data_IF_295329187175
#
_entry.id   IF_295329187175
#
_cell.length_a   1.000
_cell.length_b   1.000
_cell.length_c   1.000
_cell.angle_alpha   90.00
_cell.angle_beta   90.00
_cell.angle_gamma   90.00
#
_symmetry.space_group_name_H-M   'P 1'
#
loop_
_entity.id
_entity.type
_entity.pdbx_description
1 polymer ?
#
# COMPACT_ATOMS: atom_id res chain seq x y z
N UNK A 1 -69.78 -54.86 9.05
CA UNK A 1 -69.97 -54.03 8.18
C UNK A 1 -68.56 -52.93 9.23
N UNK A 2 -67.25 -53.28 8.51
CA UNK A 2 -66.42 -52.02 9.24
C UNK A 2 -66.31 -51.08 7.92
N UNK A 3 -66.67 -49.93 8.63
CA UNK A 3 -66.38 -48.23 8.08
C UNK A 3 -64.45 -47.86 8.16
N UNK A 4 -64.26 -47.89 6.94
CA UNK A 4 -62.34 -47.22 7.60
C UNK A 4 -62.46 -45.75 7.25
N UNK A 5 -62.40 -45.06 8.29
CA UNK A 5 -61.69 -43.51 7.85
C UNK A 5 -60.73 -43.58 7.95
N UNK A 6 -60.28 -43.08 5.86
CA UNK A 6 -58.79 -42.36 5.99
C UNK A 6 -58.74 -41.30 6.39
N UNK A 7 -57.77 -40.80 7.28
CA UNK A 7 -57.43 -39.67 7.56
C UNK A 7 -55.92 -39.37 7.01
N UNK A 8 -56.32 -38.32 5.68
CA UNK A 8 -55.36 -37.52 5.01
C UNK A 8 -54.75 -36.37 5.65
N UNK A 9 -53.67 -36.83 6.08
CA UNK A 9 -52.92 -35.37 6.73
C UNK A 9 -52.15 -34.54 5.51
N UNK A 10 -52.67 -33.48 5.41
CA UNK A 10 -51.50 -32.23 4.24
C UNK A 10 -50.21 -32.63 4.78
N UNK A 11 -49.36 -32.78 4.46
CA UNK A 11 -47.80 -32.43 4.07
C UNK A 11 -47.48 -30.95 4.00
N UNK A 12 -47.40 -30.16 5.09
CA UNK A 12 -47.00 -28.57 4.91
C UNK A 12 -45.71 -28.93 4.77
N UNK A 13 -45.19 -28.13 3.77
CA UNK A 13 -43.80 -28.03 2.90
C UNK A 13 -43.44 -26.80 3.79
N UNK A 14 -42.40 -26.70 4.60
CA UNK A 14 -42.42 -25.91 5.67
C UNK A 14 -40.50 -25.18 4.31
N UNK A 15 -40.68 -24.52 3.61
CA UNK A 15 -39.88 -23.87 2.57
C UNK A 15 -39.06 -22.73 3.05
N UNK A 16 -37.72 -23.43 4.20
CA UNK A 16 -37.12 -22.02 4.81
C UNK A 16 -35.93 -21.42 3.57
N UNK A 17 -36.54 -20.40 3.57
CA UNK A 17 -36.05 -19.28 2.71
C UNK A 17 -34.59 -19.09 3.28
N UNK A 18 -33.51 -19.46 3.57
CA UNK A 18 -31.67 -18.85 3.89
C UNK A 18 -31.81 -17.86 3.34
N UNK A 19 -32.29 -16.91 3.63
CA UNK A 19 -31.61 -15.16 3.55
C UNK A 19 -30.06 -15.36 3.80
N UNK A 20 -29.19 -15.71 2.31
CA UNK A 20 -28.00 -14.93 2.30
C UNK A 20 -27.86 -13.53 2.28
N UNK A 21 -27.31 -13.10 3.57
CA UNK A 21 -27.37 -11.40 3.60
C UNK A 21 -25.21 -11.15 3.34
N UNK A 22 -25.53 -10.75 1.86
CA UNK A 22 -23.85 -10.27 1.68
C UNK A 22 -23.36 -9.82 2.82
N UNK A 23 -22.13 -10.20 2.86
CA UNK A 23 -21.06 -9.84 4.36
C UNK A 23 -20.75 -8.57 3.37
N UNK A 24 -20.85 -7.18 3.61
CA UNK A 24 -20.38 -6.56 2.83
C UNK A 24 -18.49 -6.08 3.59
N UNK A 25 -17.66 -6.94 2.95
CA UNK A 25 -16.19 -6.46 3.22
C UNK A 25 -16.05 -5.06 3.29
N UNK A 26 -16.04 -4.80 4.87
CA UNK A 26 -16.11 -3.17 5.11
C UNK A 26 -14.32 -3.11 4.78
N UNK A 27 -14.38 -2.18 3.62
CA UNK A 27 -12.92 -1.73 3.59
C UNK A 27 -12.25 -1.15 4.57
N UNK A 28 -11.30 -1.74 5.13
CA UNK A 28 -10.30 -1.04 6.19
C UNK A 28 -10.42 0.39 5.75
N UNK A 29 -10.47 1.60 6.37
CA UNK A 29 -10.25 2.74 6.56
C UNK A 29 -8.76 3.13 5.76
N UNK A 30 -8.31 3.56 4.68
CA UNK A 30 -7.22 3.51 3.91
C UNK A 30 -6.65 4.93 5.01
N UNK A 31 -5.74 4.44 5.68
CA UNK A 31 -4.85 5.15 6.46
C UNK A 31 -4.21 6.30 5.59
N UNK A 32 -5.01 7.91 6.26
CA UNK A 32 -4.54 8.98 5.77
C UNK A 32 -2.77 9.09 5.15
N UNK A 33 -2.29 9.55 4.19
CA UNK A 33 -1.72 9.86 4.29
C UNK A 33 -0.81 11.56 4.29
N UNK A 34 0.26 11.60 5.02
CA UNK A 34 0.58 12.80 5.53
C UNK A 34 1.80 12.88 4.92
N UNK A 35 2.33 14.54 4.31
CA UNK A 35 3.04 15.17 4.17
C UNK A 35 4.15 14.62 5.25
N UNK A 36 5.57 15.06 4.59
CA UNK A 36 6.58 15.01 5.89
C UNK A 36 7.80 15.66 5.49
N UNK A 37 8.06 17.21 6.57
CA UNK A 37 9.23 18.22 6.23
C UNK A 37 10.98 16.92 5.34
N UNK A 38 11.20 17.26 4.41
CA UNK A 38 12.62 17.10 3.93
C UNK A 38 13.44 16.76 4.58
N UNK A 39 13.93 17.95 5.23
CA UNK A 39 14.55 18.71 6.42
C UNK A 39 16.05 18.87 5.59
N UNK A 40 17.01 18.53 5.81
CA UNK A 40 18.29 19.07 5.07
C UNK A 40 18.11 18.27 3.76
N UNK A 41 18.72 18.74 2.66
CA UNK A 41 18.90 17.64 1.57
C UNK A 41 20.00 16.99 1.34
N UNK A 42 20.83 17.47 1.69
CA UNK A 42 22.27 16.94 2.18
C UNK A 42 22.44 15.48 2.78
N UNK A 43 20.92 14.85 3.83
CA UNK A 43 20.53 14.06 4.28
C UNK A 43 20.71 13.16 3.51
N UNK A 44 20.46 12.42 2.07
CA UNK A 44 20.38 12.21 1.56
C UNK A 44 21.37 11.23 0.12
N UNK A 45 22.33 11.88 0.60
CA UNK A 45 23.87 11.66 -0.23
C UNK A 45 23.91 12.31 -1.10
N UNK A 46 24.41 11.81 -2.70
CA UNK A 46 24.47 12.92 -3.85
C UNK A 46 22.75 13.57 -4.73
N UNK A 47 21.34 12.99 -3.91
CA UNK A 47 20.27 12.86 -4.62
C UNK A 47 19.75 13.75 -3.79
N UNK A 48 19.21 14.55 -4.93
CA UNK A 48 18.14 16.04 -4.10
C UNK A 48 16.74 15.57 -4.10
N UNK A 49 16.28 15.06 -2.67
CA UNK A 49 14.65 14.91 -2.31
C UNK A 49 13.68 15.95 -2.25
N UNK A 50 12.99 15.72 -3.02
CA UNK A 50 12.03 16.90 -2.99
C UNK A 50 10.95 16.88 -2.14
N UNK A 51 10.21 15.55 -2.16
CA UNK A 51 9.36 15.51 -1.39
C UNK A 51 9.15 13.72 -0.53
N UNK A 52 8.04 13.76 0.83
CA UNK A 52 8.06 12.42 1.71
C UNK A 52 6.75 12.25 1.60
N UNK A 53 6.10 11.45 2.15
CA UNK A 53 4.91 11.28 2.04
C UNK A 53 4.94 9.84 2.76
N UNK A 54 3.92 9.97 4.02
CA UNK A 54 3.65 8.59 4.77
C UNK A 54 2.25 8.16 5.16
N UNK A 55 2.13 7.13 5.05
CA UNK A 55 0.90 6.22 5.56
C UNK A 55 1.21 5.25 7.19
N UNK A 56 0.67 5.02 7.72
CA UNK A 56 0.54 4.22 8.37
C UNK A 56 1.89 4.06 9.36
N UNK A 57 3.09 4.98 8.66
CA UNK A 57 4.31 5.44 9.70
C UNK A 57 4.62 6.82 10.22
N UNK A 58 5.48 6.48 11.31
CA UNK A 58 5.97 8.56 11.56
C UNK A 58 6.72 9.32 10.46
N UNK A 59 6.35 10.48 10.18
CA UNK A 59 7.87 11.16 9.89
C UNK A 59 8.97 10.93 9.56
N UNK A 60 9.20 10.33 10.90
CA UNK A 60 11.53 10.32 11.59
C UNK A 60 11.79 8.75 10.89
N UNK A 61 10.32 7.86 10.81
CA UNK A 61 10.67 6.37 10.32
C UNK A 61 10.85 6.77 8.64
N UNK A 62 9.72 7.44 8.18
CA UNK A 62 10.02 7.83 6.41
C UNK A 62 10.89 8.43 6.16
N UNK A 63 11.08 9.77 6.88
CA UNK A 63 12.74 9.82 6.39
C UNK A 63 13.82 8.98 6.72
N UNK A 64 13.77 8.06 7.45
CA UNK A 64 15.22 6.66 8.17
C UNK A 64 15.12 5.86 6.75
N UNK A 65 13.87 5.50 5.99
CA UNK A 65 13.75 4.99 5.34
C UNK A 65 14.18 5.20 3.74
N UNK A 66 13.69 6.92 3.92
CA UNK A 66 14.41 7.22 2.46
C UNK A 66 16.14 7.40 2.48
N UNK A 67 16.67 7.73 3.76
CA UNK A 67 17.52 7.53 3.99
C UNK A 67 18.50 6.29 3.01
N UNK A 68 18.24 5.03 4.00
CA UNK A 68 18.43 3.92 3.67
C UNK A 68 18.16 3.26 2.34
N UNK A 69 16.94 3.66 1.82
CA UNK A 69 17.11 3.59 0.29
C UNK A 69 17.97 4.33 -0.44
N UNK A 70 18.48 5.24 -0.73
CA UNK A 70 19.13 6.19 -1.31
C UNK A 70 21.03 5.30 -0.97
N UNK A 71 20.74 5.02 0.21
CA UNK A 71 22.20 4.09 0.80
C UNK A 71 22.43 3.28 0.32
N UNK A 72 21.18 2.31 -0.02
CA UNK A 72 21.13 0.84 -1.09
C UNK A 72 21.19 0.91 -2.36
N UNK A 73 20.68 1.86 -3.17
CA UNK A 73 21.40 2.18 -4.45
C UNK A 73 22.49 1.84 -4.91
N UNK A 74 23.10 0.79 -5.56
CA UNK A 74 24.25 0.86 -6.52
C UNK A 74 24.67 1.85 -7.57
N UNK A 75 25.13 2.97 -6.82
CA UNK A 75 25.37 4.03 -7.38
C UNK A 75 23.91 5.15 -7.81
N UNK A 76 24.67 5.93 -8.79
CA UNK A 76 23.30 7.35 -8.85
C UNK A 76 22.37 6.63 -10.41
N UNK A 77 22.84 5.64 -10.85
CA UNK A 77 22.12 4.83 -11.76
C UNK A 77 21.23 3.47 -11.39
N UNK A 78 21.95 3.02 -10.03
CA UNK A 78 20.97 1.65 -9.51
C UNK A 78 19.50 2.36 -8.83
N UNK A 79 19.15 0.94 -8.68
CA UNK A 79 17.69 0.68 -8.63
C UNK A 79 18.25 0.02 -6.71
N UNK A 80 16.88 0.67 -5.74
CA UNK A 80 16.78 -0.27 -4.41
C UNK A 80 15.63 -0.91 -4.58
N UNK A 81 14.92 -2.03 -4.49
CA UNK A 81 14.07 -3.19 -4.68
C UNK A 81 13.23 -3.27 -3.67
N UNK A 82 14.33 -3.30 -2.44
CA UNK A 82 14.11 -3.55 -0.75
C UNK A 82 14.85 -3.09 0.10
N UNK A 83 13.96 -2.37 0.73
CA UNK A 83 15.21 -1.78 1.91
C UNK A 83 14.71 -1.84 3.56
N UNK A 84 15.19 -2.57 4.31
CA UNK A 84 14.60 -2.30 5.96
C UNK A 84 13.29 -2.75 5.74
N UNK A 85 13.27 -3.90 4.83
CA UNK A 85 12.23 -5.12 4.99
C UNK A 85 10.83 -4.33 4.22
N UNK A 86 10.95 -3.46 3.81
CA UNK A 86 9.78 -2.70 2.55
C UNK A 86 10.63 -2.76 1.11
N UNK A 87 9.12 -3.08 0.60
CA UNK A 87 9.29 -3.41 -0.80
C UNK A 87 8.83 -1.89 -1.31
N UNK A 88 10.23 -1.91 -2.50
CA UNK A 88 10.36 -0.59 -3.03
C UNK A 88 9.83 -0.26 -4.75
N UNK A 89 9.58 0.45 -5.22
CA UNK A 89 9.17 0.34 -6.47
C UNK A 89 9.36 1.88 -7.07
N UNK A 90 10.45 2.27 -8.22
CA UNK A 90 10.71 3.07 -8.92
C UNK A 90 10.57 3.45 -10.26
N UNK A 91 9.66 4.99 -10.40
CA UNK A 91 9.69 5.18 -11.97
C UNK A 91 10.62 6.32 -12.40
N UNK A 92 11.04 6.37 -13.19
CA UNK A 92 11.98 7.56 -13.56
C UNK A 92 11.50 7.89 -14.42
N UNK A 93 11.01 9.68 -14.73
CA UNK A 93 11.17 10.22 -16.00
C UNK A 93 11.66 11.88 -15.57
N UNK A 94 11.27 12.98 -17.21
CA UNK A 94 12.08 13.66 -17.00
C UNK A 94 13.63 13.50 -17.46
N UNK A 95 13.83 12.59 -18.03
CA UNK A 95 15.36 12.16 -18.23
C UNK A 95 15.63 12.31 -19.46
N UNK A 96 17.44 13.31 -18.75
CA UNK A 96 18.40 13.61 -19.69
C UNK A 96 19.58 13.14 -19.32
N UNK A 97 20.36 13.98 -20.36
CA UNK A 97 21.80 13.28 -20.18
C UNK A 97 22.57 13.84 -18.97
N UNK A 98 21.95 14.57 -18.17
CA UNK A 98 22.18 15.52 -16.48
C UNK A 98 21.60 15.10 -15.72
N UNK A 99 20.51 14.73 -15.77
CA UNK A 99 19.49 14.05 -14.61
C UNK A 99 18.32 13.46 -15.14
N UNK A 100 17.84 12.91 -13.94
CA UNK A 100 16.15 12.37 -14.27
C UNK A 100 15.92 12.39 -12.82
N UNK A 101 13.96 12.53 -13.30
CA UNK A 101 13.44 12.59 -11.82
C UNK A 101 12.94 11.43 -11.32
N UNK A 102 12.64 11.11 -10.43
CA UNK A 102 12.27 9.82 -9.64
C UNK A 102 11.00 9.92 -9.11
N UNK A 103 10.34 9.10 -8.96
CA UNK A 103 9.11 8.57 -7.59
C UNK A 103 9.64 7.03 -7.23
N UNK A 104 9.37 7.21 -6.21
CA UNK A 104 9.32 6.04 -5.42
C UNK A 104 8.30 5.54 -4.45
N UNK A 105 7.64 4.48 -4.69
CA UNK A 105 7.07 3.84 -3.53
C UNK A 105 7.50 2.65 -2.68
N UNK A 106 7.00 2.82 -1.35
CA UNK A 106 7.77 1.60 -0.42
C UNK A 106 6.84 1.30 0.48
N UNK A 107 6.75 -0.20 0.66
CA UNK A 107 5.42 -0.46 1.04
C UNK A 107 6.03 -1.88 2.00
N UNK A 108 5.31 -1.62 3.40
CA UNK A 108 5.44 -3.20 3.94
C UNK A 108 4.52 -2.94 5.20
N UNK A 109 3.44 -4.24 5.00
CA UNK A 109 2.07 -4.32 5.34
C UNK A 109 1.16 -3.41 5.46
N UNK A 110 0.72 -2.70 6.18
CA UNK A 110 -0.11 -1.31 6.13
C UNK A 110 0.83 0.23 5.84
N UNK A 111 2.12 0.54 6.01
CA UNK A 111 2.70 1.14 5.74
C UNK A 111 3.35 1.52 4.20
N UNK A 112 3.52 2.48 4.22
CA UNK A 112 3.58 3.48 3.09
C UNK A 112 4.61 4.60 2.89
N UNK A 113 5.38 4.58 1.78
CA UNK A 113 6.17 5.80 2.15
C UNK A 113 6.35 6.22 0.77
N UNK A 114 5.99 6.98 0.14
CA UNK A 114 6.23 7.70 -1.46
C UNK A 114 7.30 9.07 -0.64
N UNK A 115 8.36 9.13 -1.99
CA UNK A 115 9.00 9.98 -1.82
C UNK A 115 9.80 10.48 -3.62
N UNK A 116 9.77 11.22 -3.78
CA UNK A 116 10.08 11.90 -5.28
C UNK A 116 11.86 12.76 -5.04
N UNK A 117 12.52 12.09 -5.74
CA UNK A 117 13.68 13.29 -5.91
C UNK A 117 13.96 13.18 -7.00
N UNK A 118 15.47 14.13 -7.77
CA UNK A 118 16.01 14.80 -8.49
C UNK A 118 17.73 13.74 -8.74
N UNK A 119 18.09 12.96 -9.38
CA UNK A 119 19.20 11.91 -9.79
C UNK A 119 20.39 13.55 -10.56
N UNK A 120 21.22 14.12 -10.46
CA UNK A 120 21.66 14.66 -11.27
C UNK A 120 23.01 13.24 -11.85
N UNK A 121 23.41 12.94 -13.07
CA UNK A 121 24.45 12.28 -13.64
C UNK A 121 25.86 12.60 -13.70
#
# INVERSE_FOLDING_TARGET
>A
MSRFVRCSAPLAVLAACAALAPTALADAPATASKSCSVGNSRSYGTTYVLSIRASGTSCRSARRLVRAFHACRPGKSGRCGSVSGYRCSESRFNKSSQSYDSRVTCSRGGNTVKHTYTQFT
#
